data_IF_643754803316
#
_entry.id   IF_643754803316
#
_cell.length_a   1.000
_cell.length_b   1.000
_cell.length_c   1.000
_cell.angle_alpha   90.00
_cell.angle_beta   90.00
_cell.angle_gamma   90.00
#
_symmetry.space_group_name_H-M   'P 1'
#
loop_
_entity.id
_entity.type
_entity.pdbx_description
1 polymer ?
#
# COMPACT_ATOMS: atom_id res chain seq x y z
N UNK A 1 19.83 -14.07 -31.62
CA UNK A 1 21.16 -14.67 -30.40
C UNK A 1 20.36 -15.04 -29.58
N UNK A 2 21.49 -16.32 -29.04
CA UNK A 2 21.06 -16.99 -27.72
C UNK A 2 20.99 -15.93 -26.85
N UNK A 3 19.61 -16.24 -25.92
CA UNK A 3 18.88 -15.58 -24.94
C UNK A 3 20.14 -15.57 -23.65
N UNK A 4 20.53 -14.85 -23.21
CA UNK A 4 21.65 -15.59 -21.85
C UNK A 4 20.94 -15.67 -20.86
N UNK A 5 20.97 -16.73 -20.21
CA UNK A 5 19.97 -16.95 -18.99
C UNK A 5 20.40 -15.98 -17.50
N UNK A 6 21.49 -14.76 -17.90
CA UNK A 6 21.38 -14.16 -16.96
C UNK A 6 21.14 -12.76 -17.48
N UNK A 7 20.87 -12.54 -18.11
CA UNK A 7 20.48 -11.20 -18.94
C UNK A 7 19.33 -10.58 -17.91
N UNK A 8 19.14 -9.28 -17.44
CA UNK A 8 18.34 -8.96 -16.60
C UNK A 8 16.91 -8.62 -17.17
N UNK A 9 17.19 -8.42 -18.14
CA UNK A 9 15.43 -8.26 -18.89
C UNK A 9 14.76 -9.49 -19.34
N UNK A 10 15.44 -10.75 -18.98
CA UNK A 10 15.01 -12.05 -18.96
C UNK A 10 14.76 -12.41 -18.33
N UNK A 11 15.17 -11.93 -17.49
CA UNK A 11 14.81 -12.38 -15.72
C UNK A 11 13.93 -11.80 -15.61
N UNK A 12 13.42 -10.32 -15.56
CA UNK A 12 12.30 -9.90 -15.34
C UNK A 12 11.33 -10.07 -16.21
N UNK A 13 11.12 -10.34 -17.55
CA UNK A 13 10.02 -10.61 -18.77
C UNK A 13 10.31 -12.61 -17.71
N UNK A 14 10.42 -13.20 -17.23
CA UNK A 14 10.39 -14.88 -16.59
C UNK A 14 9.75 -14.11 -15.26
N UNK A 15 9.70 -13.23 -14.69
CA UNK A 15 9.21 -12.96 -13.39
C UNK A 15 7.37 -12.64 -13.50
N UNK A 16 7.42 -11.52 -14.47
CA UNK A 16 6.13 -11.21 -15.02
C UNK A 16 5.28 -12.38 -15.66
N UNK A 17 5.91 -12.90 -16.37
CA UNK A 17 5.38 -13.96 -17.01
C UNK A 17 4.93 -15.61 -16.04
N UNK A 18 5.33 -15.52 -14.96
CA UNK A 18 5.35 -16.62 -13.53
C UNK A 18 3.95 -15.88 -13.21
N UNK A 19 3.83 -14.10 -12.92
CA UNK A 19 2.98 -13.48 -12.43
C UNK A 19 1.72 -13.55 -13.08
N UNK A 20 1.79 -13.51 -14.46
CA UNK A 20 0.54 -13.61 -15.36
C UNK A 20 -0.01 -14.88 -15.68
N UNK A 21 1.10 -16.39 -15.23
CA UNK A 21 0.29 -17.49 -15.31
C UNK A 21 -0.47 -17.55 -14.30
N UNK A 22 -0.44 -17.31 -13.23
CA UNK A 22 -0.44 -17.05 -11.68
C UNK A 22 -2.41 -16.88 -11.80
N UNK A 23 -1.93 -15.14 -12.54
CA UNK A 23 -3.12 -14.87 -12.96
C UNK A 23 -4.30 -15.54 -13.78
N UNK A 24 -3.90 -16.43 -14.89
CA UNK A 24 -4.49 -17.00 -15.67
C UNK A 24 -5.15 -18.50 -15.59
N UNK A 25 -4.84 -18.65 -14.32
CA UNK A 25 -5.24 -19.98 -13.17
C UNK A 25 -4.61 -21.00 -12.65
N UNK A 26 -3.44 -20.92 -13.12
CA UNK A 26 -2.40 -21.55 -12.26
C UNK A 26 -2.63 -22.13 -11.36
N UNK A 27 -3.17 -23.68 -11.05
CA UNK A 27 -3.50 -24.34 -9.51
C UNK A 27 -2.57 -23.86 -8.24
N UNK A 28 -1.52 -24.06 -9.05
CA UNK A 28 -0.30 -23.24 -7.46
C UNK A 28 1.60 -22.76 -7.85
N UNK A 29 1.78 -21.51 -7.20
CA UNK A 29 3.23 -21.47 -7.59
C UNK A 29 3.90 -22.36 -8.18
N UNK A 30 3.67 -23.36 -7.80
CA UNK A 30 4.42 -24.72 -7.83
C UNK A 30 4.49 -24.85 -9.69
N UNK A 31 3.00 -24.92 -10.09
CA UNK A 31 2.40 -25.46 -11.30
C UNK A 31 2.50 -24.00 -12.28
N UNK A 32 3.24 -22.89 -12.10
CA UNK A 32 3.02 -21.53 -12.97
C UNK A 32 4.66 -22.05 -13.31
N UNK A 33 5.48 -22.39 -12.27
CA UNK A 33 7.53 -22.43 -12.83
C UNK A 33 7.61 -23.06 -13.91
N UNK A 34 7.23 -24.56 -14.54
CA UNK A 34 7.50 -25.46 -15.34
C UNK A 34 7.04 -25.05 -16.42
N UNK A 35 5.82 -24.35 -16.30
CA UNK A 35 5.10 -23.06 -17.48
C UNK A 35 6.21 -22.05 -18.32
N UNK A 36 6.56 -21.70 -16.97
CA UNK A 36 7.48 -20.14 -17.42
C UNK A 36 8.54 -20.84 -17.80
N UNK A 37 9.41 -21.86 -17.07
CA UNK A 37 10.87 -22.01 -17.90
C UNK A 37 9.96 -23.20 -19.11
N UNK A 38 9.37 -23.71 -19.48
CA UNK A 38 9.43 -23.81 -21.02
C UNK A 38 9.19 -22.93 -22.03
N UNK A 39 8.84 -21.84 -21.42
CA UNK A 39 8.65 -20.47 -22.47
C UNK A 39 10.32 -20.09 -22.60
N UNK A 40 11.33 -19.77 -21.42
CA UNK A 40 12.11 -18.65 -21.49
C UNK A 40 13.31 -19.58 -21.26
N UNK A 41 13.62 -20.85 -21.20
CA UNK A 41 14.58 -21.81 -20.47
C UNK A 41 15.36 -21.58 -19.42
N UNK A 42 14.93 -20.57 -18.29
CA UNK A 42 15.58 -20.24 -17.49
C UNK A 42 15.19 -21.58 -16.16
N UNK A 43 16.39 -21.98 -15.35
CA UNK A 43 15.78 -22.58 -14.33
C UNK A 43 14.73 -22.49 -13.16
N UNK A 44 13.87 -23.19 -12.74
CA UNK A 44 12.63 -23.04 -11.68
C UNK A 44 12.93 -22.22 -10.62
N UNK A 45 14.36 -21.96 -10.34
CA UNK A 45 15.05 -22.17 -8.70
C UNK A 45 15.32 -20.38 -8.89
N UNK A 46 15.64 -20.17 -10.42
CA UNK A 46 16.11 -18.88 -10.26
C UNK A 46 14.47 -17.69 -10.43
N UNK A 47 13.73 -17.98 -10.58
CA UNK A 47 12.18 -17.94 -11.17
C UNK A 47 11.83 -17.35 -9.66
N UNK A 48 12.03 -18.40 -9.18
CA UNK A 48 11.38 -18.52 -7.83
C UNK A 48 11.95 -17.74 -6.80
N UNK A 49 13.12 -17.88 -6.54
CA UNK A 49 13.96 -16.89 -5.84
C UNK A 49 13.62 -15.29 -6.11
N UNK A 50 13.49 -14.80 -7.77
CA UNK A 50 13.38 -13.37 -7.83
C UNK A 50 11.38 -13.18 -7.35
N UNK A 51 10.57 -13.92 -7.89
CA UNK A 51 9.27 -13.95 -7.57
C UNK A 51 9.02 -13.39 -5.72
N UNK A 52 9.81 -14.41 -5.35
CA UNK A 52 9.93 -13.72 -3.71
C UNK A 52 10.55 -12.81 -3.44
N UNK A 53 11.75 -12.25 -3.99
CA UNK A 53 12.20 -10.84 -4.00
C UNK A 53 11.27 -10.07 -4.28
N UNK A 54 10.55 -10.15 -4.90
CA UNK A 54 9.62 -8.93 -5.80
C UNK A 54 8.14 -8.86 -4.81
N UNK A 55 7.54 -10.44 -4.28
CA UNK A 55 6.54 -10.24 -3.19
C UNK A 55 7.31 -9.54 -2.10
N UNK A 56 8.86 -9.80 -1.10
CA UNK A 56 9.08 -8.95 -0.41
C UNK A 56 9.27 -7.53 -0.23
N UNK A 57 9.00 -7.32 -1.54
CA UNK A 57 9.47 -5.45 -1.84
C UNK A 57 7.82 -4.93 -1.51
N UNK A 58 7.21 -5.82 -2.20
CA UNK A 58 5.86 -5.38 -2.43
C UNK A 58 5.06 -5.35 -0.83
N UNK A 59 5.27 -6.29 0.20
CA UNK A 59 5.03 -6.18 1.53
C UNK A 59 5.54 -5.12 2.57
N UNK A 60 6.82 -4.75 1.79
CA UNK A 60 7.35 -4.19 3.10
C UNK A 60 6.90 -2.52 2.17
N UNK A 61 6.89 -2.14 0.74
CA UNK A 61 6.28 -0.95 0.86
C UNK A 61 4.82 -1.03 1.06
N UNK A 62 3.78 -2.05 1.13
CA UNK A 62 2.48 -1.94 1.61
C UNK A 62 2.20 -1.02 3.41
N UNK A 63 3.12 -2.22 3.90
CA UNK A 63 3.50 -1.61 5.44
C UNK A 63 4.11 -0.55 5.78
N UNK A 64 4.88 -0.09 4.78
CA UNK A 64 5.29 1.52 5.04
C UNK A 64 4.40 2.16 4.86
N UNK A 65 3.42 2.13 3.79
CA UNK A 65 2.12 2.90 3.44
C UNK A 65 1.25 2.90 4.42
N UNK A 66 0.82 1.70 4.80
CA UNK A 66 0.03 1.80 6.22
C UNK A 66 1.10 2.03 7.46
N UNK A 67 2.21 2.58 7.97
CA UNK A 67 2.66 3.45 8.93
C UNK A 67 2.63 4.47 8.87
N UNK A 68 2.71 4.95 7.57
CA UNK A 68 2.51 6.36 6.99
C UNK A 68 0.66 6.83 7.23
N UNK A 69 -0.18 6.32 6.99
CA UNK A 69 -1.74 6.19 7.26
C UNK A 69 -2.20 6.96 9.00
N UNK A 70 -1.56 5.24 9.24
CA UNK A 70 -1.61 5.32 10.77
C UNK A 70 -1.29 6.66 11.67
N UNK A 71 0.26 7.66 11.15
CA UNK A 71 0.30 8.12 11.91
C UNK A 71 -0.03 9.70 10.85
N UNK A 72 -0.70 9.56 10.49
CA UNK A 72 -1.67 10.98 9.71
C UNK A 72 -3.06 10.64 10.69
N UNK A 73 -3.64 9.16 10.87
CA UNK A 73 -4.76 8.97 11.29
C UNK A 73 -4.71 9.76 13.05
N UNK A 74 -3.22 9.28 13.53
CA UNK A 74 -3.07 9.90 15.06
C UNK A 74 -3.23 11.41 15.19
N UNK A 75 -2.62 12.05 14.27
CA UNK A 75 -2.21 13.87 13.95
C UNK A 75 -3.58 13.96 14.00
N UNK A 76 -4.73 13.59 12.81
CA UNK A 76 -5.91 14.31 12.56
C UNK A 76 -6.41 13.82 13.70
N UNK A 77 -6.84 12.78 14.36
CA UNK A 77 -7.48 12.33 15.82
C UNK A 77 -7.16 13.44 17.02
N UNK A 78 -5.59 14.00 17.26
CA UNK A 78 -5.64 14.80 17.96
C UNK A 78 -6.17 16.46 17.87
N UNK A 79 -6.25 17.14 16.65
CA UNK A 79 -6.32 18.15 16.12
C UNK A 79 -8.24 18.08 16.15
N UNK A 80 -8.66 16.84 15.93
CA UNK A 80 -10.20 16.90 15.95
C UNK A 80 -10.60 17.00 17.59
N UNK A 81 -9.60 16.57 18.15
CA UNK A 81 -9.81 16.45 19.66
C UNK A 81 -9.84 17.99 20.05
N UNK A 82 -8.32 18.74 20.03
CA UNK A 82 -8.28 19.75 20.14
C UNK A 82 -9.55 20.96 19.86
N UNK A 83 -9.95 20.46 18.50
CA UNK A 83 -11.44 21.29 18.06
C UNK A 83 -12.41 21.16 18.77
N UNK A 84 -12.37 20.02 18.96
CA UNK A 84 -13.90 19.36 19.87
C UNK A 84 -13.77 20.76 21.17
N UNK A 85 -12.50 20.57 21.84
CA UNK A 85 -12.55 21.06 23.32
C UNK A 85 -12.51 22.97 22.89
N UNK A 86 -11.71 23.52 22.11
CA UNK A 86 -11.91 25.12 21.66
C UNK A 86 -13.28 25.17 21.11
N UNK A 87 -14.28 24.45 20.93
CA UNK A 87 -15.63 24.42 19.53
C UNK A 87 -16.65 24.70 21.73
N UNK A 88 -16.15 23.43 22.09
CA UNK A 88 -16.88 23.36 23.38
C UNK A 88 -16.66 24.62 24.42
N UNK A 89 -15.44 25.47 24.49
CA UNK A 89 -15.08 26.41 25.28
C UNK A 89 -16.11 27.96 24.53
N UNK A 90 -15.92 28.24 23.40
CA UNK A 90 -16.41 29.03 22.20
C UNK A 90 -17.77 29.12 22.52
N UNK A 91 -18.60 27.55 22.79
CA UNK A 91 -20.23 27.27 22.68
C UNK A 91 -20.62 27.89 24.34
N UNK A 92 -19.56 27.65 25.08
CA UNK A 92 -19.97 28.33 26.88
C UNK A 92 -19.41 29.70 26.55
N UNK A 93 -18.92 30.20 26.11
CA UNK A 93 -18.40 31.91 26.04
C UNK A 93 -19.61 32.61 25.47
N UNK A 94 -20.26 31.84 24.16
CA UNK A 94 -20.81 32.44 23.75
C UNK A 94 -22.94 32.41 24.21
N UNK A 95 -22.91 31.57 24.67
CA UNK A 95 -24.10 30.79 26.15
C UNK A 95 -24.02 32.12 26.92
N UNK A 96 -22.78 32.71 27.72
CA UNK A 96 -22.89 33.15 28.24
C UNK A 96 -22.67 34.93 28.04
N UNK A 97 -22.97 35.42 26.65
CA UNK A 97 -22.85 36.79 26.14
C UNK A 97 -23.88 37.36 27.00
N UNK A 98 -23.61 38.38 27.38
CA UNK A 98 -25.46 39.33 27.78
C UNK A 98 -26.35 39.49 26.48
N UNK A 99 -27.22 39.13 26.58
CA UNK A 99 -28.02 39.93 25.84
C UNK A 99 -28.37 41.24 26.30
N UNK A 100 -27.59 41.98 25.36
CA UNK A 100 -27.77 43.62 25.36
C UNK A 100 -29.10 43.84 25.06
N UNK A 101 -30.17 44.50 25.83
CA UNK A 101 -31.17 44.16 25.47
C UNK A 101 -31.67 46.13 24.92
N UNK A 102 -31.10 46.45 23.66
CA UNK A 102 -31.75 48.07 23.53
C UNK A 102 -32.96 47.99 24.15
N UNK A 103 -32.96 48.68 25.22
CA UNK A 103 -34.70 49.19 25.35
C UNK A 103 -34.18 50.52 25.44
N UNK A 104 -34.00 51.34 24.61
CA UNK A 104 -33.72 52.54 23.67
C UNK A 104 -34.99 52.94 23.66
N UNK A 105 -36.30 53.68 24.46
CA UNK A 105 -37.23 54.37 24.08
C UNK A 105 -38.10 54.48 25.60
#
# INVERSE_FOLDING_TARGET
MPISPYDQETRQQAVRLYFEELVDGASSKAAALPAVKAVIGIKTSTIRNRARAEEKKVDVAVKQTDAEKNAELITLRKENARLKETNEILKLASAFSPRWSSTAN
#
